data_IF_606546288481
#
_entry.id   IF_606546288481
#
_cell.length_a   1.000
_cell.length_b   1.000
_cell.length_c   1.000
_cell.angle_alpha   90.00
_cell.angle_beta   90.00
_cell.angle_gamma   90.00
#
_symmetry.space_group_name_H-M   'P 1'
#
loop_
_entity.id
_entity.type
_entity.pdbx_description
1 polymer ?
#
# COMPACT_ATOMS: atom_id res chain seq x y z
N UNK A 1 24.95 -2.66 18.97
CA UNK A 1 23.64 -2.73 19.47
C UNK A 1 22.70 -3.32 18.73
N UNK A 2 21.40 -3.82 18.88
CA UNK A 2 20.34 -4.14 18.17
C UNK A 2 19.03 -3.24 18.71
N UNK A 3 17.92 -2.93 17.55
CA UNK A 3 16.88 -2.64 17.65
C UNK A 3 16.47 -2.63 18.81
N UNK A 4 16.17 -3.73 19.23
CA UNK A 4 15.76 -4.25 20.82
C UNK A 4 16.10 -3.34 21.90
N UNK A 5 17.88 -3.95 21.85
CA UNK A 5 18.31 -3.09 22.99
C UNK A 5 17.59 -1.69 23.40
N UNK A 6 18.04 -0.84 21.96
CA UNK A 6 17.27 0.72 22.33
C UNK A 6 15.61 0.43 22.65
N UNK A 7 14.97 0.08 22.27
CA UNK A 7 13.42 -0.48 22.38
C UNK A 7 13.26 -0.52 24.04
N UNK A 8 14.33 -1.67 24.64
CA UNK A 8 14.43 -2.13 25.88
C UNK A 8 15.00 -0.37 27.00
N UNK A 9 15.82 0.26 26.32
CA UNK A 9 16.30 1.29 26.59
C UNK A 9 15.42 2.83 26.79
N UNK A 10 14.26 2.57 26.45
CA UNK A 10 12.97 3.35 25.96
C UNK A 10 13.27 4.71 25.16
N UNK A 11 14.30 3.93 23.62
CA UNK A 11 13.82 5.07 22.81
C UNK A 11 13.05 4.96 21.98
N UNK A 12 12.15 6.25 21.30
CA UNK A 12 11.68 6.60 20.30
C UNK A 12 12.43 6.21 19.05
N UNK A 13 11.29 5.74 18.06
CA UNK A 13 12.54 5.63 16.95
C UNK A 13 11.99 5.93 15.66
N UNK A 14 12.78 6.67 14.88
CA UNK A 14 12.55 7.12 13.76
C UNK A 14 12.72 6.16 12.32
N UNK A 15 11.74 6.16 11.49
CA UNK A 15 12.52 5.55 10.47
C UNK A 15 11.02 5.80 9.36
N UNK A 16 11.10 4.63 8.02
CA UNK A 16 10.45 5.20 7.23
C UNK A 16 8.87 4.13 7.50
N UNK A 17 7.57 4.37 6.89
CA UNK A 17 6.40 4.11 7.36
C UNK A 17 6.22 2.39 6.82
N UNK A 18 6.90 1.70 6.05
CA UNK A 18 6.83 0.16 5.85
C UNK A 18 7.72 -0.32 6.87
N UNK A 19 8.74 0.03 7.66
CA UNK A 19 9.50 -0.41 8.74
C UNK A 19 9.21 -0.13 9.92
N UNK A 20 8.37 1.11 10.47
CA UNK A 20 7.53 1.57 10.91
C UNK A 20 6.52 0.91 11.19
N UNK A 21 5.98 0.15 10.39
CA UNK A 21 4.86 -0.56 10.79
C UNK A 21 5.07 -1.83 11.26
N UNK A 22 6.05 -2.95 10.45
CA UNK A 22 6.98 -3.74 11.38
C UNK A 22 7.21 -3.68 12.58
N UNK A 23 8.31 -2.94 12.74
CA UNK A 23 8.54 -2.47 14.22
C UNK A 23 6.93 -2.41 15.44
N UNK A 24 6.18 -1.36 14.56
CA UNK A 24 4.57 -1.41 16.01
C UNK A 24 4.25 -2.93 15.85
N UNK A 25 4.28 -4.06 14.62
CA UNK A 25 3.35 -5.39 14.92
C UNK A 25 4.83 -6.07 15.70
N UNK A 26 6.07 -6.25 15.52
CA UNK A 26 6.72 -6.78 16.30
C UNK A 26 6.30 -6.14 18.01
N UNK A 27 6.49 -4.94 18.02
CA UNK A 27 6.76 -3.91 19.36
C UNK A 27 5.79 -3.51 19.69
N UNK A 28 4.24 -3.58 19.97
CA UNK A 28 2.91 -2.85 19.84
C UNK A 28 3.16 -1.84 20.94
N UNK A 29 4.11 -1.37 21.95
CA UNK A 29 4.12 -0.34 22.94
C UNK A 29 4.91 0.49 22.84
N UNK A 30 5.53 0.36 21.44
CA UNK A 30 6.99 1.19 21.04
C UNK A 30 6.53 2.61 20.27
N UNK A 31 6.91 3.82 20.78
CA UNK A 31 7.02 4.60 19.83
C UNK A 31 7.84 5.34 18.79
N UNK A 32 7.18 4.75 17.29
CA UNK A 32 7.59 4.57 16.17
C UNK A 32 7.36 5.98 16.08
N UNK A 33 7.88 6.78 14.87
CA UNK A 33 7.51 7.72 13.89
C UNK A 33 8.59 8.26 12.51
N UNK A 34 7.32 8.18 11.84
CA UNK A 34 7.60 7.99 10.44
C UNK A 34 6.94 9.28 9.53
N UNK A 35 7.19 9.66 8.24
CA UNK A 35 6.93 10.42 7.33
C UNK A 35 6.87 12.04 7.90
N UNK A 36 5.32 12.35 8.46
CA UNK A 36 4.80 13.65 8.43
C UNK A 36 4.57 13.99 9.75
N UNK A 37 4.78 12.60 10.69
CA UNK A 37 4.91 12.91 12.16
C UNK A 37 6.39 13.70 12.97
N UNK A 38 7.44 14.25 11.72
CA UNK A 38 8.35 14.79 12.50
C UNK A 38 8.43 15.66 13.12
N UNK A 39 7.57 16.44 12.87
CA UNK A 39 7.22 17.16 13.76
C UNK A 39 6.65 17.31 15.14
N UNK A 40 5.98 15.93 15.54
CA UNK A 40 5.81 15.85 16.46
C UNK A 40 6.68 14.77 17.88
N UNK A 41 7.69 14.77 17.07
CA UNK A 41 8.62 14.15 18.49
C UNK A 41 8.90 14.55 19.50
N UNK A 42 8.56 13.53 20.69
CA UNK A 42 8.10 14.15 22.20
C UNK A 42 9.26 14.10 22.56
N UNK A 43 10.40 15.10 23.32
CA UNK A 43 11.72 14.97 23.81
C UNK A 43 11.60 13.63 24.69
N UNK A 44 12.69 13.25 24.26
CA UNK A 44 12.99 12.11 24.93
C UNK A 44 14.42 11.19 24.69
N UNK A 45 15.16 10.18 24.56
CA UNK A 45 15.58 9.69 23.96
C UNK A 45 15.42 8.81 22.05
N UNK A 46 16.53 9.08 21.35
CA UNK A 46 15.78 9.29 19.93
C UNK A 46 16.38 8.08 19.45
N UNK A 47 16.28 7.86 18.46
CA UNK A 47 16.78 6.70 17.72
C UNK A 47 16.82 7.01 16.18
N UNK A 48 17.56 7.10 15.30
CA UNK A 48 17.08 7.13 14.11
C UNK A 48 17.62 6.57 13.07
N UNK A 49 16.87 6.32 12.20
CA UNK A 49 17.27 5.22 10.90
C UNK A 49 18.12 6.57 10.11
N UNK A 50 20.03 6.22 9.73
CA UNK A 50 20.67 6.91 9.03
C UNK A 50 19.99 7.67 8.11
N UNK A 51 19.29 7.00 7.28
CA UNK A 51 18.42 7.17 6.30
C UNK A 51 17.85 8.87 5.77
N UNK A 52 17.29 8.84 7.14
CA UNK A 52 16.27 9.74 7.42
C UNK A 52 17.54 11.20 8.58
N UNK A 53 18.25 11.14 8.69
CA UNK A 53 19.23 11.86 9.71
C UNK A 53 19.59 13.48 9.17
N UNK A 54 19.75 13.18 7.71
CA UNK A 54 19.57 14.58 6.99
C UNK A 54 18.79 15.20 6.67
N UNK A 55 17.48 14.90 7.29
CA UNK A 55 16.22 16.05 6.87
C UNK A 55 16.15 17.36 7.56
N UNK A 56 15.95 17.97 7.44
CA UNK A 56 16.25 19.06 8.50
C UNK A 56 15.34 18.92 10.09
N UNK A 57 13.86 18.45 9.76
CA UNK A 57 13.23 18.55 10.98
C UNK A 57 13.46 17.35 12.19
N UNK A 58 14.66 16.51 11.18
CA UNK A 58 14.88 15.14 11.99
C UNK A 58 16.07 15.66 12.60
N UNK A 59 16.85 16.49 12.26
CA UNK A 59 18.19 17.23 12.35
C UNK A 59 17.84 18.55 13.86
N UNK A 60 16.86 19.47 13.57
CA UNK A 60 16.51 19.82 14.60
C UNK A 60 15.78 19.32 15.70
N UNK A 61 15.04 17.82 15.53
CA UNK A 61 14.22 17.44 16.62
C UNK A 61 15.91 16.58 17.45
N UNK A 62 16.79 16.27 16.59
CA UNK A 62 17.98 15.49 17.54
C UNK A 62 18.67 16.72 18.55
N UNK A 63 18.70 17.87 17.79
CA UNK A 63 19.19 18.92 19.02
C UNK A 63 18.58 18.74 20.09
N UNK A 64 17.50 18.89 20.36
CA UNK A 64 15.85 18.90 21.21
C UNK A 64 16.50 17.65 22.17
N UNK A 65 16.44 16.68 22.02
CA UNK A 65 16.71 15.44 22.59
C UNK A 65 17.74 15.48 24.12
N UNK A 66 17.54 14.78 24.35
CA UNK A 66 18.17 13.94 25.89
C UNK A 66 19.43 13.17 25.56
N UNK A 67 19.03 12.27 24.75
CA UNK A 67 20.15 11.32 23.83
C UNK A 67 19.50 11.20 22.64
N UNK A 68 20.36 10.87 21.81
CA UNK A 68 20.38 10.30 20.54
C UNK A 68 21.14 9.33 19.61
N UNK A 69 20.58 8.36 19.06
CA UNK A 69 21.50 7.20 18.07
C UNK A 69 21.22 7.44 17.06
N UNK A 70 22.06 7.66 16.10
CA UNK A 70 21.67 7.41 14.71
C UNK A 70 22.54 5.84 14.09
N UNK A 71 21.81 4.83 13.43
CA UNK A 71 21.94 3.57 13.45
C UNK A 71 20.94 3.39 12.09
N UNK A 72 21.74 2.66 11.24
CA UNK A 72 21.74 2.06 9.48
C UNK A 72 20.72 0.68 10.20
N UNK A 73 19.20 1.08 9.73
CA UNK A 73 18.16 0.58 9.70
C UNK A 73 18.57 -1.22 8.70
N UNK A 74 19.40 -1.83 8.54
CA UNK A 74 19.47 -2.89 7.89
C UNK A 74 18.72 -4.11 8.62
N UNK A 75 18.55 -5.13 8.00
CA UNK A 75 17.92 -6.49 8.49
C UNK A 75 18.18 -7.06 9.78
N UNK A 76 19.97 -7.48 9.75
CA UNK A 76 20.40 -8.05 10.71
C UNK A 76 19.95 -7.10 12.07
N UNK A 77 20.18 -5.40 12.00
CA UNK A 77 19.66 -4.35 13.14
C UNK A 77 18.28 -4.50 13.84
N UNK A 78 17.53 -4.43 12.10
CA UNK A 78 16.00 -4.35 12.75
C UNK A 78 15.90 -6.25 13.20
N UNK A 79 16.14 -7.02 13.11
CA UNK A 79 15.78 -8.44 13.34
C UNK A 79 15.30 -8.91 12.26
N UNK A 80 15.19 -10.72 11.97
CA UNK A 80 14.77 -11.10 10.50
C UNK A 80 13.31 -11.14 10.19
N UNK A 81 12.80 -11.28 11.40
CA UNK A 81 10.83 -11.58 11.45
C UNK A 81 10.66 -10.17 11.10
N UNK A 82 11.13 -8.70 11.63
CA UNK A 82 10.60 -7.34 10.77
C UNK A 82 11.61 -7.14 9.45
N UNK A 83 12.27 -7.52 9.12
CA UNK A 83 13.26 -7.62 7.94
C UNK A 83 12.49 -8.07 7.12
N UNK A 84 12.31 -9.52 7.27
CA UNK A 84 11.51 -10.37 5.82
C UNK A 84 10.27 -9.29 5.59
N UNK A 85 9.29 -9.22 6.59
CA UNK A 85 7.86 -8.25 6.20
C UNK A 85 8.20 -6.78 5.54
N UNK A 86 9.46 -6.46 6.42
CA UNK A 86 9.84 -5.15 5.60
C UNK A 86 10.41 -5.23 4.24
N UNK A 87 10.88 -6.03 3.71
CA UNK A 87 11.34 -6.27 2.57
C UNK A 87 10.23 -6.80 1.34
N UNK A 88 9.55 -7.13 1.62
CA UNK A 88 8.12 -8.38 0.60
C UNK A 88 7.31 -6.82 0.28
N UNK A 89 7.29 -5.57 1.82
CA UNK A 89 6.24 -4.91 1.68
C UNK A 89 7.15 -3.62 1.03
N UNK A 90 8.46 -3.50 0.74
CA UNK A 90 9.26 -2.58 0.19
C UNK A 90 9.74 -3.50 -1.51
N UNK A 91 9.63 -4.44 -1.59
CA UNK A 91 9.26 -5.07 -3.26
C UNK A 91 7.97 -4.72 -3.48
N UNK A 92 6.86 -5.10 -2.68
CA UNK A 92 5.77 -4.59 -3.79
C UNK A 92 5.47 -2.98 -3.10
N UNK A 93 6.12 -2.04 -2.85
CA UNK A 93 6.52 -0.17 -2.91
C UNK A 93 6.97 0.14 -4.40
N UNK A 94 8.14 -0.66 -4.18
CA UNK A 94 9.16 -0.75 -5.10
C UNK A 94 8.81 -1.20 -6.41
N UNK A 95 7.68 -2.24 -6.32
CA UNK A 95 6.74 -2.66 -7.89
C UNK A 95 5.71 -1.81 -8.22
N UNK A 96 5.22 -1.27 -7.16
CA UNK A 96 4.10 -0.18 -7.10
C UNK A 96 5.01 0.90 -7.64
N UNK A 97 6.13 1.67 -7.57
CA UNK A 97 6.68 2.63 -7.32
C UNK A 97 7.63 2.62 -9.21
N UNK A 98 8.10 1.70 -9.76
CA UNK A 98 8.19 1.40 -10.93
C UNK A 98 7.26 1.17 -12.04
N UNK A 99 5.87 0.47 -11.33
CA UNK A 99 5.00 0.64 -12.15
C UNK A 99 4.46 1.92 -11.99
N UNK A 100 4.74 2.98 -12.69
CA UNK A 100 3.91 4.41 -12.78
C UNK A 100 3.99 3.96 -13.59
N UNK A 101 2.89 3.39 -13.99
CA UNK A 101 1.66 3.56 -14.65
C UNK A 101 0.64 3.62 -14.14
N UNK A 102 -0.08 4.58 -14.29
CA UNK A 102 -1.60 4.53 -13.45
C UNK A 102 -2.38 2.78 -13.97
N UNK A 103 -2.56 2.37 -12.50
CA UNK A 103 -3.01 0.60 -13.12
C UNK A 103 -4.33 1.03 -14.00
N UNK A 104 -4.64 -0.01 -15.10
CA UNK A 104 -5.67 0.29 -16.25
C UNK A 104 -6.53 0.11 -15.74
N UNK A 105 -8.03 0.54 -16.31
CA UNK A 105 -9.22 1.38 -15.72
C UNK A 105 -9.74 -0.36 -15.27
N UNK A 106 -9.71 -1.29 -16.30
CA UNK A 106 -10.29 -2.87 -15.91
C UNK A 106 -8.97 -3.81 -16.28
N UNK A 107 -8.39 -4.83 -15.96
CA UNK A 107 -7.52 -5.47 -16.16
C UNK A 107 -8.24 -7.12 -15.99
N UNK A 108 -8.59 -7.51 -16.82
CA UNK A 108 -8.90 -9.04 -16.75
C UNK A 108 -7.61 -10.52 -16.77
N UNK A 109 -7.13 -11.22 -16.04
CA UNK A 109 -5.59 -11.90 -16.50
C UNK A 109 -6.42 -13.29 -15.86
N UNK A 110 -6.20 -13.97 -17.30
CA UNK A 110 -6.73 -15.21 -17.11
C UNK A 110 -5.09 -15.91 -17.86
N UNK A 111 -4.39 -16.64 -16.29
CA UNK A 111 -3.15 -17.30 -16.45
C UNK A 111 -3.05 -18.44 -17.57
N UNK A 112 -3.93 -19.53 -17.46
CA UNK A 112 -4.62 -20.39 -18.36
C UNK A 112 -5.99 -20.57 -18.89
N UNK A 113 -6.19 -21.50 -19.63
CA UNK A 113 -7.82 -21.73 -19.93
C UNK A 113 -8.51 -22.71 -18.88
N UNK A 114 -8.10 -23.04 -17.72
CA UNK A 114 -8.20 -23.97 -16.56
C UNK A 114 -8.05 -23.11 -15.79
N UNK A 115 -7.49 -21.61 -15.80
CA UNK A 115 -7.14 -20.79 -14.38
C UNK A 115 -8.78 -19.95 -13.81
N UNK A 116 -8.36 -19.97 -12.30
CA UNK A 116 -9.18 -19.15 -12.19
C UNK A 116 -9.42 -17.45 -12.49
N UNK A 117 -10.20 -16.39 -13.31
CA UNK A 117 -9.23 -15.37 -14.12
C UNK A 117 -9.50 -14.16 -12.73
N UNK A 118 -8.39 -13.56 -12.49
CA UNK A 118 -7.92 -12.78 -11.75
C UNK A 118 -8.71 -11.07 -12.39
N UNK A 119 -9.28 -10.41 -11.77
CA UNK A 119 -10.68 -9.17 -12.33
C UNK A 119 -10.07 -8.18 -11.54
N UNK A 120 -9.32 -6.95 -12.02
CA UNK A 120 -8.64 -5.74 -11.14
C UNK A 120 -9.56 -4.79 -12.30
N UNK A 121 -10.28 -3.91 -10.88
CA UNK A 121 -10.86 -2.45 -11.50
C UNK A 121 -9.27 -1.66 -10.68
N UNK A 122 -9.09 -0.28 -11.49
CA UNK A 122 -8.16 0.58 -11.03
C UNK A 122 -7.11 0.02 -10.08
N UNK A 123 -6.48 -1.24 -10.00
CA UNK A 123 -5.51 -1.74 -9.65
C UNK A 123 -6.44 -2.60 -8.58
N UNK A 124 -7.48 -2.79 -7.92
CA UNK A 124 -7.89 -3.46 -6.68
C UNK A 124 -8.68 -4.41 -7.23
N UNK A 125 -8.23 -5.82 -6.67
CA UNK A 125 -9.13 -7.42 -6.44
C UNK A 125 -10.31 -7.17 -6.48
N UNK A 126 -11.01 -7.45 -7.29
CA UNK A 126 -12.48 -7.68 -6.87
C UNK A 126 -13.07 -9.33 -6.53
N UNK A 127 -11.74 -9.72 -6.56
CA UNK A 127 -12.59 -11.32 -6.32
C UNK A 127 -12.28 -11.69 -4.64
N UNK A 128 -11.25 -10.78 -4.43
CA UNK A 128 -11.01 -10.83 -2.93
C UNK A 128 -12.22 -10.99 -1.84
N UNK A 129 -13.11 -9.68 -2.12
CA UNK A 129 -14.37 -9.16 -1.02
C UNK A 129 -15.64 -8.23 -2.12
N UNK A 130 -16.83 -9.01 -1.99
CA UNK A 130 -17.33 -10.37 -1.32
C UNK A 130 -16.76 -11.13 -2.70
N UNK A 131 -16.43 -12.44 -2.32
CA UNK A 131 -16.85 -13.80 -3.19
C UNK A 131 -17.87 -13.76 -3.26
N UNK A 132 -18.20 -13.57 -4.27
CA UNK A 132 -19.63 -14.10 -5.54
C UNK A 132 -18.91 -14.14 -6.40
N UNK A 133 -20.07 -13.74 -7.60
CA UNK A 133 -19.92 -14.16 -9.11
C UNK A 133 -19.79 -12.65 -9.16
N UNK A 134 -19.25 -12.55 -10.54
CA UNK A 134 -18.58 -11.29 -10.69
C UNK A 134 -19.54 -11.16 -12.46
N UNK A 135 -19.77 -10.43 -13.08
CA UNK A 135 -19.96 -10.08 -14.33
C UNK A 135 -19.33 -8.52 -14.81
N UNK A 136 -18.74 -8.98 -16.03
CA UNK A 136 -18.11 -8.12 -16.61
C UNK A 136 -18.41 -7.73 -17.67
N UNK A 137 -19.43 -6.58 -18.30
CA UNK A 137 -19.75 -6.37 -19.47
C UNK A 137 -19.28 -5.28 -20.37
N UNK A 138 -18.57 -5.19 -20.88
CA UNK A 138 -17.59 -4.00 -22.03
C UNK A 138 -18.25 -3.20 -23.14
N UNK A 139 -19.09 -2.31 -23.28
CA UNK A 139 -19.41 -2.22 -24.93
C UNK A 139 -18.48 -0.77 -25.10
N UNK A 140 -18.21 -0.94 -26.28
CA UNK A 140 -18.11 -0.09 -27.24
C UNK A 140 -18.07 0.02 -28.53
N UNK A 141 -17.84 0.93 -29.12
CA UNK A 141 -18.91 1.48 -30.59
C UNK A 141 -17.35 1.09 -31.95
N UNK A 142 -17.26 0.38 -32.76
CA UNK A 142 -16.23 -0.18 -33.24
C UNK A 142 -16.30 0.71 -34.93
N UNK A 143 -17.30 1.34 -35.03
CA UNK A 143 -16.96 1.74 -36.09
C UNK A 143 -16.51 3.63 -36.69
N UNK A 144 -16.40 3.93 -38.15
CA UNK A 144 -15.53 5.15 -38.12
C UNK A 144 -16.37 6.46 -38.01
N UNK A 145 -15.54 7.20 -37.22
CA UNK A 145 -15.30 8.47 -37.78
C UNK A 145 -16.61 9.39 -38.16
N UNK A 146 -17.70 9.66 -37.66
CA UNK A 146 -18.63 10.64 -38.20
C UNK A 146 -19.30 11.06 -37.62
N UNK A 147 -19.61 10.78 -36.52
CA UNK A 147 -19.90 11.43 -35.01
C UNK A 147 -19.23 11.58 -33.77
N UNK A 148 -19.69 13.11 -32.82
CA UNK A 148 -18.72 13.27 -32.15
C UNK A 148 -18.77 12.06 -30.64
N UNK A 149 -19.64 10.72 -30.56
CA UNK A 149 -19.60 10.06 -29.89
C UNK A 149 -18.42 9.16 -29.57
N UNK A 150 -17.02 9.23 -29.88
CA UNK A 150 -15.75 9.17 -30.56
C UNK A 150 -15.85 7.84 -29.27
N UNK A 151 -15.32 6.61 -29.48
CA UNK A 151 -14.70 6.05 -28.32
C UNK A 151 -15.66 5.87 -26.71
N UNK A 152 -17.25 6.32 -27.20
CA UNK A 152 -17.75 6.16 -25.67
C UNK A 152 -17.68 4.48 -25.49
N UNK A 153 -17.25 4.19 -24.71
CA UNK A 153 -17.28 2.98 -24.13
C UNK A 153 -17.98 3.15 -22.73
N UNK A 154 -18.76 1.79 -22.54
CA UNK A 154 -19.51 1.82 -21.48
C UNK A 154 -18.94 0.48 -20.64
N UNK A 155 -18.46 0.60 -19.66
CA UNK A 155 -17.72 -0.39 -18.90
C UNK A 155 -18.97 -0.49 -17.45
N UNK A 156 -19.42 -2.10 -17.41
CA UNK A 156 -20.53 -2.09 -15.96
C UNK A 156 -19.71 -3.52 -15.28
N UNK A 157 -19.38 -3.30 -13.76
CA UNK A 157 -19.62 -4.75 -13.34
C UNK A 157 -20.71 -4.57 -11.99
N UNK A 158 -20.70 -5.89 -12.46
CA UNK A 158 -21.99 -6.54 -11.04
C UNK A 158 -21.28 -7.37 -10.29
N UNK A 159 -21.54 -7.45 -8.96
CA UNK A 159 -21.09 -8.14 -8.00
C UNK A 159 -22.32 -9.08 -7.09
N UNK A 160 -22.40 -10.03 -7.36
CA UNK A 160 -23.64 -11.17 -6.84
C UNK A 160 -23.17 -11.55 -5.69
N UNK A 161 -23.48 -11.65 -4.13
CA UNK A 161 -22.99 -12.35 -3.12
C UNK A 161 -23.78 -14.17 -2.98
N UNK A 162 -22.56 -15.31 -3.24
CA UNK A 162 -23.20 -16.37 -3.55
C UNK A 162 -24.40 -16.70 -2.50
N UNK A 163 -24.36 -16.45 -1.25
CA UNK A 163 -25.00 -17.18 -0.06
C UNK A 163 -25.95 -17.31 -0.19
N UNK A 164 -27.01 -16.68 -1.29
CA UNK A 164 -28.98 -17.09 -1.36
C UNK A 164 -29.12 -17.17 -2.62
N UNK A 165 -30.31 -18.10 -3.40
CA UNK A 165 -30.72 -17.67 -4.31
C UNK A 165 -31.76 -16.69 -4.53
N UNK A 166 -31.66 -16.06 -3.94
CA UNK A 166 -32.55 -14.34 -4.54
C UNK A 166 -31.49 -13.06 -4.44
N UNK A 167 -31.39 -12.59 -4.97
CA UNK A 167 -30.31 -11.03 -4.81
C UNK A 167 -30.54 -9.97 -4.13
N UNK A 168 -29.54 -10.01 -3.97
CA UNK A 168 -29.12 -9.43 -2.81
C UNK A 168 -28.53 -8.67 -2.19
N UNK A 169 -26.95 -8.43 -2.91
CA UNK A 169 -26.63 -6.76 -3.11
C UNK A 169 -25.76 -6.71 -4.70
N UNK A 170 -26.53 -5.81 -5.49
CA UNK A 170 -26.09 -5.45 -6.95
C UNK A 170 -25.05 -4.40 -6.55
N UNK A 171 -23.70 -4.07 -6.53
CA UNK A 171 -23.39 -3.16 -6.42
C UNK A 171 -22.71 -3.10 -8.25
N UNK A 172 -23.41 -1.94 -8.77
CA UNK A 172 -23.29 -1.39 -10.13
C UNK A 172 -21.74 -0.44 -10.53
N UNK A 173 -20.96 -0.88 -10.94
CA UNK A 173 -19.78 0.11 -11.49
C UNK A 173 -19.47 0.18 -12.72
N UNK A 174 -20.65 1.34 -12.86
CA UNK A 174 -20.39 2.24 -14.38
C UNK A 174 -19.68 3.02 -14.77
N UNK A 175 -18.40 3.03 -15.73
CA UNK A 175 -17.60 3.93 -16.37
C UNK A 175 -18.15 4.29 -17.67
N UNK A 176 -18.23 5.37 -17.64
CA UNK A 176 -18.91 6.41 -19.50
C UNK A 176 -17.35 7.00 -19.08
N UNK A 177 -17.18 7.55 -20.77
CA UNK A 177 -15.92 8.25 -20.68
C UNK A 177 -16.99 9.46 -21.06
N UNK A 178 -16.72 10.47 -20.55
CA UNK A 178 -17.52 12.08 -20.85
C UNK A 178 -16.63 12.70 -21.82
N UNK A 179 -17.85 12.88 -23.21
CA UNK A 179 -17.69 13.36 -24.56
C UNK A 179 -17.02 14.87 -24.24
#
# INVERSE_FOLDING_TARGET
MKLIDYIHEGYNIVTSECLGRAIRQSYPATFVFTGGDFEKIPRGKLLVDSFYSYLPEIRDAIELQKAYAVEQFTNDFVGAEAGVRSMKLLEQSLKYLNNKQEPNLLEIKLKDTDSVPEVLYRGERLDELPKGLIDVSYHWKTDDFTNDDRGVNDITIEYYDSHNDKYLDRKIIGHKRDM
#
